data_IF_968155372554
#
_entry.id   IF_968155372554
#
_cell.length_a   1.000
_cell.length_b   1.000
_cell.length_c   1.000
_cell.angle_alpha   90.00
_cell.angle_beta   90.00
_cell.angle_gamma   90.00
#
_symmetry.space_group_name_H-M   'P 1'
#
loop_
_entity.id
_entity.type
_entity.pdbx_description
1 polymer ?
#
# COMPACT_ATOMS: atom_id res chain seq x y z
N UNK A 1 25.42 -0.66 21.89
CA UNK A 1 25.89 -1.80 20.75
C UNK A 1 25.79 -3.36 21.18
N UNK A 2 25.82 -3.64 22.53
CA UNK A 2 25.39 -4.44 22.59
C UNK A 2 23.51 -4.77 22.96
N UNK A 3 23.07 -3.94 23.03
CA UNK A 3 21.36 -4.05 23.04
C UNK A 3 21.16 -4.11 21.83
N UNK A 4 21.33 -3.49 20.81
CA UNK A 4 21.21 -3.42 19.16
C UNK A 4 21.50 -4.75 18.95
N UNK A 5 22.63 -5.40 18.99
CA UNK A 5 23.22 -6.75 18.52
C UNK A 5 21.87 -8.00 18.92
N UNK A 6 21.64 -7.76 20.78
CA UNK A 6 20.37 -8.03 20.75
C UNK A 6 19.13 -8.15 20.63
N UNK A 7 19.02 -7.00 20.04
CA UNK A 7 17.67 -7.16 19.34
C UNK A 7 17.47 -7.24 17.85
N UNK A 8 18.83 -7.04 17.26
CA UNK A 8 19.00 -7.56 15.48
C UNK A 8 18.84 -9.12 15.81
N UNK A 9 19.30 -9.97 16.79
CA UNK A 9 19.13 -10.84 16.75
C UNK A 9 17.91 -11.48 16.99
N UNK A 10 16.81 -11.03 17.88
CA UNK A 10 15.63 -11.06 18.54
C UNK A 10 14.66 -10.89 17.27
N UNK A 11 15.08 -9.85 16.42
CA UNK A 11 14.09 -9.69 15.06
C UNK A 11 14.45 -10.60 14.11
N UNK A 12 15.34 -11.33 13.74
CA UNK A 12 15.87 -12.25 13.36
C UNK A 12 15.44 -13.35 13.54
N UNK A 13 14.78 -13.92 14.46
CA UNK A 13 14.63 -14.96 15.20
C UNK A 13 13.35 -15.38 15.44
N UNK A 14 12.84 -13.96 15.33
CA UNK A 14 11.25 -14.13 15.06
C UNK A 14 11.25 -13.96 13.44
N UNK A 15 11.62 -13.56 12.63
CA UNK A 15 11.61 -13.09 11.31
C UNK A 15 11.56 -14.63 10.80
N UNK A 16 12.40 -15.65 11.47
CA UNK A 16 12.43 -17.12 10.70
C UNK A 16 11.48 -17.89 10.86
N UNK A 17 11.00 -17.50 12.33
CA UNK A 17 9.36 -18.09 12.96
C UNK A 17 8.48 -17.81 12.18
N UNK A 18 8.34 -16.45 11.42
CA UNK A 18 7.50 -15.90 10.83
C UNK A 18 7.05 -16.12 9.16
N UNK A 19 8.97 -16.43 8.79
CA UNK A 19 9.02 -17.07 7.27
C UNK A 19 8.93 -18.51 7.11
N UNK A 20 9.05 -19.23 8.23
CA UNK A 20 8.91 -20.56 8.09
C UNK A 20 7.80 -21.53 7.24
N UNK A 21 6.39 -20.94 8.29
CA UNK A 21 5.22 -21.32 7.62
C UNK A 21 5.11 -21.15 5.92
N UNK A 22 5.43 -20.29 5.46
CA UNK A 22 5.74 -20.06 3.94
C UNK A 22 6.77 -21.09 3.30
N UNK A 23 7.92 -20.89 3.67
CA UNK A 23 8.70 -21.71 3.22
C UNK A 23 8.56 -23.61 3.21
N UNK A 24 8.35 -23.45 4.54
CA UNK A 24 7.55 -25.10 4.51
C UNK A 24 6.20 -25.63 3.57
N UNK A 25 5.29 -24.63 3.19
CA UNK A 25 4.34 -25.00 2.53
C UNK A 25 4.79 -24.79 0.80
N UNK A 26 6.21 -24.26 0.63
CA UNK A 26 6.84 -23.72 -0.93
C UNK A 26 7.47 -25.17 -0.78
N UNK A 27 7.91 -25.17 0.03
CA UNK A 27 8.86 -27.17 0.21
C UNK A 27 8.09 -28.32 0.21
N UNK A 28 6.60 -28.36 0.65
CA UNK A 28 5.87 -29.21 0.89
C UNK A 28 5.04 -29.39 -0.46
N UNK A 29 4.64 -28.50 -1.68
CA UNK A 29 4.06 -28.17 -2.48
C UNK A 29 5.21 -28.70 -3.52
N UNK A 30 6.48 -27.73 -3.50
CA UNK A 30 7.52 -28.53 -4.36
C UNK A 30 7.60 -29.76 -4.29
N UNK A 31 7.69 -30.48 -3.35
CA UNK A 31 8.34 -32.27 -2.73
C UNK A 31 6.95 -33.35 -3.08
N UNK A 32 5.51 -32.91 -2.98
CA UNK A 32 4.61 -33.70 -2.34
C UNK A 32 3.65 -33.55 -3.49
N UNK A 33 3.29 -32.49 -3.83
CA UNK A 33 2.56 -32.01 -4.91
C UNK A 33 2.79 -31.89 -6.31
N UNK A 34 4.37 -31.06 -6.71
CA UNK A 34 4.67 -30.93 -7.95
C UNK A 34 5.65 -32.04 -7.99
N UNK A 35 6.06 -32.56 -7.22
CA UNK A 35 7.10 -34.12 -7.12
C UNK A 35 8.25 -33.48 -8.13
N UNK A 36 8.92 -32.24 -7.84
CA UNK A 36 9.81 -31.94 -8.33
C UNK A 36 11.24 -31.62 -7.40
N UNK A 37 12.32 -31.83 -7.44
CA UNK A 37 13.26 -31.28 -7.04
C UNK A 37 13.69 -30.14 -7.11
N UNK A 38 13.67 -29.46 -6.28
CA UNK A 38 14.36 -27.70 -6.51
C UNK A 38 15.20 -27.56 -7.46
N UNK A 39 15.26 -26.63 -8.46
CA UNK A 39 16.76 -26.74 -8.95
C UNK A 39 17.23 -25.67 -8.61
N UNK A 40 18.82 -26.06 -8.87
CA UNK A 40 19.63 -25.32 -8.00
C UNK A 40 19.60 -25.24 -6.20
N UNK A 41 19.29 -26.20 -5.87
CA UNK A 41 18.59 -26.12 -3.90
C UNK A 41 19.79 -24.76 -3.16
N UNK A 42 21.13 -25.03 -3.68
CA UNK A 42 21.54 -24.16 -3.02
C UNK A 42 21.87 -22.74 -3.41
N UNK A 43 21.68 -22.14 -4.23
CA UNK A 43 21.09 -20.89 -4.93
C UNK A 43 19.99 -20.42 -4.04
N UNK A 44 19.20 -21.33 -4.14
CA UNK A 44 17.90 -20.94 -2.84
C UNK A 44 18.60 -20.55 -1.65
N UNK A 45 18.75 -21.43 -1.10
CA UNK A 45 19.03 -21.28 0.00
C UNK A 45 19.97 -20.17 0.78
N UNK A 46 21.15 -19.94 -0.28
CA UNK A 46 21.90 -18.74 -0.03
C UNK A 46 20.64 -17.75 -0.14
N UNK A 47 19.98 -17.53 -1.09
CA UNK A 47 19.08 -16.40 -1.55
C UNK A 47 18.09 -16.12 -0.18
N UNK A 48 17.63 -17.35 -0.24
CA UNK A 48 16.60 -17.08 1.46
C UNK A 48 17.41 -16.43 2.78
N UNK A 49 18.69 -17.51 2.57
CA UNK A 49 19.74 -16.67 3.96
C UNK A 49 19.27 -14.97 3.43
N UNK A 50 20.09 -14.44 2.32
CA UNK A 50 20.17 -13.51 2.24
C UNK A 50 18.93 -12.03 2.61
N UNK A 51 17.59 -13.05 1.87
CA UNK A 51 16.09 -12.64 2.67
C UNK A 51 16.01 -12.30 3.72
N UNK A 52 16.57 -13.32 4.98
CA UNK A 52 16.15 -13.37 6.24
C UNK A 52 16.63 -12.33 6.35
N UNK A 53 18.42 -12.17 6.00
CA UNK A 53 18.66 -10.76 6.96
C UNK A 53 18.63 -9.74 6.28
N UNK A 54 17.84 -9.43 5.38
CA UNK A 54 17.61 -7.98 4.54
C UNK A 54 16.43 -7.79 5.32
N UNK A 55 15.18 -9.00 5.30
CA UNK A 55 14.14 -8.49 6.33
C UNK A 55 13.80 -8.21 7.71
N UNK A 56 15.22 -8.86 8.38
CA UNK A 56 15.69 -8.38 9.72
C UNK A 56 15.85 -7.27 9.67
N UNK A 57 16.87 -6.86 8.45
CA UNK A 57 17.26 -5.54 9.31
C UNK A 57 16.42 -4.62 8.64
N UNK A 58 15.96 -4.60 7.57
CA UNK A 58 14.31 -3.76 7.26
C UNK A 58 13.43 -3.55 8.09
N UNK A 59 13.24 -4.99 9.00
CA UNK A 59 12.35 -4.57 10.13
C UNK A 59 12.49 -3.68 11.52
N UNK A 60 13.79 -3.92 11.95
CA UNK A 60 14.75 -3.52 13.03
C UNK A 60 15.04 -1.53 12.45
N UNK A 61 14.90 -1.49 10.88
CA UNK A 61 15.15 0.08 10.35
C UNK A 61 13.35 0.50 10.16
N UNK A 62 12.44 0.03 10.53
CA UNK A 62 11.06 0.16 10.76
C UNK A 62 10.53 0.50 12.00
N UNK A 63 11.53 -0.35 12.90
CA UNK A 63 10.62 0.00 14.46
C UNK A 63 11.75 0.76 15.04
N UNK A 64 12.87 1.24 14.58
CA UNK A 64 13.90 2.45 15.28
C UNK A 64 13.52 3.91 14.03
N UNK A 65 13.39 3.83 13.07
CA UNK A 65 12.94 5.20 12.36
C UNK A 65 11.78 5.96 11.97
N UNK A 66 10.38 4.32 11.39
CA UNK A 66 9.29 5.13 10.76
C UNK A 66 8.33 4.86 11.98
N UNK A 67 8.84 4.09 12.38
CA UNK A 67 7.60 3.80 14.05
C UNK A 67 7.44 5.02 14.88
N UNK A 68 8.54 5.30 15.37
CA UNK A 68 9.17 6.67 15.78
C UNK A 68 8.97 7.86 15.21
N UNK A 69 8.94 7.84 14.21
CA UNK A 69 8.19 9.12 13.29
C UNK A 69 7.11 8.98 13.02
N UNK A 70 6.55 8.43 12.91
CA UNK A 70 5.25 7.92 12.28
C UNK A 70 4.08 8.31 13.63
N UNK A 71 4.41 7.99 15.15
CA UNK A 71 4.27 8.06 16.07
C UNK A 71 4.24 9.68 16.78
N UNK A 72 5.69 9.95 16.33
CA UNK A 72 6.19 11.37 16.74
C UNK A 72 4.91 13.11 15.53
N UNK A 73 4.77 11.91 14.50
CA UNK A 73 4.05 13.01 14.00
C UNK A 73 2.21 12.94 14.19
N UNK A 74 2.39 11.68 14.60
CA UNK A 74 1.00 11.48 14.97
C UNK A 74 0.47 12.57 16.18
N UNK A 75 0.90 11.92 17.45
CA UNK A 75 1.25 12.60 18.19
C UNK A 75 1.13 14.80 18.26
N UNK A 76 1.92 14.96 17.42
CA UNK A 76 2.62 16.36 17.02
C UNK A 76 0.68 16.92 16.25
N UNK A 77 0.65 15.88 15.07
CA UNK A 77 -0.75 16.71 14.30
C UNK A 77 -2.28 16.28 15.11
N UNK A 78 -2.03 15.56 16.02
CA UNK A 78 -3.55 14.99 17.13
C UNK A 78 -3.14 15.82 18.34
N UNK A 79 -2.36 16.91 18.13
CA UNK A 79 -1.88 17.72 19.33
C UNK A 79 -3.24 18.57 19.99
N UNK A 80 -4.19 18.42 20.69
CA UNK A 80 -5.38 19.40 20.63
C UNK A 80 -5.07 21.57 21.22
N UNK A 81 -3.71 21.38 21.11
CA UNK A 81 -3.09 22.82 21.12
C UNK A 81 -2.81 23.20 19.99
N UNK A 82 -2.37 22.38 19.07
CA UNK A 82 -2.18 22.15 17.57
C UNK A 82 -3.17 22.43 16.70
N UNK A 83 -4.14 21.96 17.13
CA UNK A 83 -5.65 21.75 16.54
C UNK A 83 -6.90 22.80 17.06
N UNK A 84 -6.20 24.00 17.71
CA UNK A 84 -6.64 24.34 18.08
C UNK A 84 -7.90 24.24 18.83
N UNK A 85 -8.36 22.96 19.72
CA UNK A 85 -9.63 22.66 20.35
C UNK A 85 -9.09 23.14 21.71
N UNK A 86 -10.08 23.35 22.15
CA UNK A 86 -10.27 22.83 24.05
C UNK A 86 -10.66 21.80 24.35
N UNK A 87 -9.94 21.43 25.31
CA UNK A 87 -10.08 20.10 25.63
C UNK A 87 -11.46 19.70 26.16
N UNK A 88 -12.30 20.55 26.20
CA UNK A 88 -14.12 20.63 26.06
C UNK A 88 -14.88 20.16 24.90
N UNK A 89 -14.12 20.84 24.08
CA UNK A 89 -15.00 20.71 22.40
C UNK A 89 -14.94 19.63 22.20
N UNK A 90 -16.21 19.04 21.53
CA UNK A 90 -16.35 17.38 20.73
C UNK A 90 -15.51 17.50 19.84
N UNK A 91 -14.57 16.80 19.60
CA UNK A 91 -13.54 16.53 18.69
C UNK A 91 -14.60 15.92 17.10
N UNK A 92 -14.24 16.40 16.09
CA UNK A 92 -14.82 16.88 14.71
C UNK A 92 -13.51 16.40 14.18
N UNK A 93 -14.50 15.44 13.05
CA UNK A 93 -12.92 14.85 12.03
C UNK A 93 -12.58 15.95 11.25
N UNK A 94 -13.33 16.79 11.05
CA UNK A 94 -12.40 17.97 10.40
C UNK A 94 -10.97 18.66 10.60
N UNK A 95 -10.91 18.39 12.06
CA UNK A 95 -9.73 19.29 12.75
C UNK A 95 -8.68 18.55 12.22
N UNK A 96 -8.64 17.51 11.82
CA UNK A 96 -7.49 16.09 11.82
C UNK A 96 -7.32 16.46 10.12
N UNK A 97 -7.53 17.34 9.65
CA UNK A 97 -7.08 17.50 8.09
C UNK A 97 -5.84 17.62 7.83
N UNK A 98 -5.13 17.92 8.52
CA UNK A 98 -3.32 17.88 8.52
C UNK A 98 -2.97 16.05 9.16
N UNK A 99 -3.40 15.18 9.14
CA UNK A 99 -3.45 14.22 9.11
C UNK A 99 -3.52 13.28 7.83
N UNK A 100 -4.49 14.11 7.34
CA UNK A 100 -5.83 13.15 5.72
C UNK A 100 -4.52 14.05 4.97
N UNK A 101 -4.07 14.88 4.37
CA UNK A 101 -3.12 15.44 4.13
C UNK A 101 -1.75 14.84 4.20
N UNK A 102 -1.18 14.48 5.15
CA UNK A 102 -0.36 13.66 5.56
C UNK A 102 0.10 12.38 4.86
N UNK A 103 -1.39 11.69 5.90
CA UNK A 103 -1.00 10.54 5.31
C UNK A 103 -1.62 10.01 3.65
N UNK A 104 -2.12 10.98 2.93
CA UNK A 104 -2.14 11.64 1.55
C UNK A 104 -0.77 11.13 0.70
N UNK A 105 0.01 12.27 1.34
CA UNK A 105 1.39 12.51 0.88
C UNK A 105 2.27 11.89 0.93
N UNK A 106 2.38 10.96 2.33
CA UNK A 106 3.16 9.55 2.57
C UNK A 106 2.82 8.49 1.66
N UNK A 107 1.54 7.94 1.73
CA UNK A 107 0.99 7.34 0.42
C UNK A 107 1.35 7.28 -0.66
N UNK A 108 1.30 9.05 -1.03
CA UNK A 108 1.66 9.23 -2.64
C UNK A 108 3.28 8.89 -2.73
N UNK A 109 3.91 9.75 -1.79
CA UNK A 109 5.63 9.34 -2.15
C UNK A 109 5.77 7.79 -2.18
N UNK A 110 5.33 7.50 -0.35
CA UNK A 110 5.74 5.75 -0.47
C UNK A 110 5.69 4.83 -2.10
N UNK A 111 4.48 4.92 -2.82
CA UNK A 111 4.29 4.37 -4.14
C UNK A 111 4.66 5.20 -5.00
N UNK A 112 5.18 6.16 -5.25
CA UNK A 112 5.91 6.62 -6.74
C UNK A 112 7.54 5.67 -6.47
N UNK A 113 8.30 6.04 -5.29
CA UNK A 113 8.96 4.82 -4.91
C UNK A 113 8.99 3.56 -4.92
N UNK A 114 8.44 2.89 -4.42
CA UNK A 114 7.95 1.54 -4.71
C UNK A 114 8.72 1.24 -5.88
N UNK A 115 9.92 -0.38 -5.56
CA UNK A 115 10.59 -0.69 -6.73
C UNK A 115 9.51 -1.55 -7.93
N UNK A 116 9.17 -1.97 -6.81
CA UNK A 116 8.22 -3.33 -7.39
C UNK A 116 7.18 -2.34 -8.72
N UNK A 117 6.48 -1.14 -8.31
CA UNK A 117 5.70 -0.38 -8.99
C UNK A 117 6.23 0.18 -10.38
N UNK A 118 7.70 0.61 -10.23
CA UNK A 118 8.71 0.65 -11.30
C UNK A 118 8.64 -0.21 -12.43
N UNK A 119 8.80 -1.41 -11.75
CA UNK A 119 9.39 -2.66 -12.60
C UNK A 119 8.56 -3.26 -13.82
N UNK A 120 6.89 -3.12 -12.73
CA UNK A 120 5.49 -3.57 -13.68
C UNK A 120 4.95 -2.58 -14.20
N UNK A 121 5.38 -1.07 -13.90
CA UNK A 121 4.78 -0.37 -15.20
C UNK A 121 5.76 -0.25 -16.40
N UNK A 122 7.01 -0.18 -15.95
CA UNK A 122 7.64 -0.72 -17.42
C UNK A 122 7.16 -1.39 -18.21
N UNK A 123 7.37 -3.07 -17.53
CA UNK A 123 6.82 -3.46 -18.28
C UNK A 123 5.35 -4.07 -19.14
N UNK A 124 4.28 -2.89 -18.86
CA UNK A 124 3.28 -2.74 -18.63
C UNK A 124 3.51 -1.97 -20.08
N UNK A 125 3.95 -1.18 -19.99
CA UNK A 125 4.50 -0.40 -21.01
C UNK A 125 5.50 -0.78 -22.21
N UNK A 126 5.84 -2.08 -22.14
CA UNK A 126 6.85 -2.80 -23.23
C UNK A 126 5.55 -3.89 -24.15
N UNK A 127 4.43 -4.20 -22.98
CA UNK A 127 3.72 -5.28 -23.97
C UNK A 127 2.64 -4.72 -24.17
N UNK A 128 2.33 -3.03 -23.84
CA UNK A 128 1.24 -2.31 -24.61
C UNK A 128 1.26 -1.88 -25.66
N UNK A 129 3.13 -2.43 -26.09
CA UNK A 129 3.33 -1.08 -27.28
C UNK A 129 3.87 0.46 -27.39
N UNK A 130 3.58 1.01 -26.03
CA UNK A 130 3.59 2.19 -25.40
C UNK A 130 2.40 2.74 -25.12
N UNK A 131 0.74 2.37 -25.83
CA UNK A 131 0.07 2.61 -25.28
C UNK A 131 -0.46 2.93 -23.94
N UNK A 132 0.16 2.45 -22.76
CA UNK A 132 -0.01 2.79 -21.61
C UNK A 132 1.68 3.67 -21.16
N UNK A 133 1.47 4.82 -20.75
CA UNK A 133 3.05 5.30 -20.44
C UNK A 133 3.25 4.31 -18.55
N UNK A 134 4.46 4.33 -18.54
CA UNK A 134 4.92 3.87 -17.07
C UNK A 134 4.98 5.19 -15.95
N UNK A 135 5.15 6.15 -16.29
CA UNK A 135 4.61 6.95 -15.44
C UNK A 135 3.71 7.62 -15.07
N UNK A 136 2.51 7.55 -16.47
CA UNK A 136 1.20 8.01 -15.97
C UNK A 136 0.44 6.64 -15.16
N UNK A 137 0.85 5.32 -15.11
CA UNK A 137 0.62 4.52 -14.73
C UNK A 137 0.71 4.51 -13.38
N UNK A 138 1.78 4.81 -12.80
CA UNK A 138 2.78 5.08 -11.60
C UNK A 138 2.03 6.32 -10.70
N UNK A 139 1.77 7.47 -11.49
CA UNK A 139 1.40 8.60 -11.07
C UNK A 139 -0.42 8.30 -10.40
N UNK A 140 -1.10 7.59 -11.75
CA UNK A 140 -2.59 7.06 -11.02
C UNK A 140 -2.57 5.90 -10.14
N UNK A 141 -1.28 4.98 -9.84
CA UNK A 141 -1.56 4.46 -8.59
C UNK A 141 -1.52 4.84 -7.18
N UNK A 142 -0.50 5.87 -7.42
CA UNK A 142 -0.24 6.65 -6.08
C UNK A 142 -1.00 7.76 -5.88
N UNK A 143 -1.81 8.25 -6.43
CA UNK A 143 -3.12 8.70 -6.06
C UNK A 143 -4.07 7.79 -5.81
N UNK A 144 -4.09 6.99 -6.06
CA UNK A 144 -5.24 5.61 -5.70
C UNK A 144 -5.18 5.45 -4.33
N UNK A 145 -3.31 5.36 -4.05
CA UNK A 145 -2.37 4.84 -2.80
C UNK A 145 -3.05 6.37 -2.01
N UNK A 146 -3.05 7.43 -2.04
CA UNK A 146 -2.80 8.67 -1.19
C UNK A 146 -4.29 8.78 -1.06
N UNK A 147 -5.28 8.55 -1.81
CA UNK A 147 -6.66 8.35 -1.26
C UNK A 147 -7.38 7.44 -0.63
N UNK A 148 -6.63 6.39 -0.59
CA UNK A 148 -7.31 4.86 0.07
C UNK A 148 -6.36 5.47 1.54
N UNK A 149 -5.02 6.11 2.02
CA UNK A 149 -4.70 5.64 3.23
C UNK A 149 -5.07 7.38 3.93
N UNK A 150 -5.27 8.28 2.89
CA UNK A 150 -6.15 9.08 3.66
C UNK A 150 -7.51 9.04 4.04
N UNK A 151 -7.88 8.26 3.22
CA UNK A 151 -9.60 8.13 3.75
C UNK A 151 -9.29 6.71 4.87
N UNK A 152 -8.54 5.74 5.06
CA UNK A 152 -8.38 5.06 5.77
C UNK A 152 -8.03 5.98 7.42
N UNK A 153 -7.08 6.60 7.41
CA UNK A 153 -6.42 8.13 8.49
C UNK A 153 -8.17 8.39 8.76
N UNK A 154 -9.02 9.26 7.83
CA UNK A 154 -10.56 9.31 8.19
C UNK A 154 -11.43 8.17 9.26
N UNK A 155 -10.76 7.01 8.78
CA UNK A 155 -11.63 6.16 8.95
C UNK A 155 -11.05 5.74 10.56
N UNK A 156 -9.87 6.12 11.12
CA UNK A 156 -9.04 6.05 12.52
C UNK A 156 -9.60 6.52 13.52
N UNK A 157 -10.13 8.31 12.67
CA UNK A 157 -10.00 9.56 13.59
C UNK A 157 -11.83 9.08 13.72
N UNK A 158 -12.52 9.03 12.85
CA UNK A 158 -13.95 8.74 12.92
C UNK A 158 -14.31 7.31 13.57
N UNK A 159 -13.91 6.36 13.70
CA UNK A 159 -14.21 5.16 14.54
C UNK A 159 -14.91 4.35 13.68
N UNK A 160 -15.42 4.61 12.49
CA UNK A 160 -16.44 3.59 11.80
C UNK A 160 -15.92 2.63 11.80
N UNK A 161 -16.73 1.41 11.44
CA UNK A 161 -16.31 -0.10 10.76
C UNK A 161 -15.67 -0.05 10.05
N UNK A 162 -14.85 -0.56 9.70
CA UNK A 162 -13.27 -0.84 8.60
C UNK A 162 -14.32 -2.33 7.15
N UNK A 163 -15.28 -2.66 7.43
CA UNK A 163 -15.84 -3.73 6.30
C UNK A 163 -16.82 -2.67 5.58
N UNK A 164 -17.09 -1.50 6.09
CA UNK A 164 -18.16 -0.72 5.32
C UNK A 164 -17.46 -0.26 4.40
N UNK A 165 -15.90 0.13 4.39
CA UNK A 165 -15.12 0.65 3.29
C UNK A 165 -14.73 -0.15 2.07
N UNK A 166 -14.41 -1.29 3.00
CA UNK A 166 -13.67 -2.45 2.31
C UNK A 166 -14.73 -2.85 0.66
N UNK A 167 -16.26 -3.14 1.57
CA UNK A 167 -17.30 -3.62 0.80
C UNK A 167 -17.47 -2.34 -0.05
N UNK A 168 -18.08 -1.59 -0.07
CA UNK A 168 -18.02 0.00 -0.69
C UNK A 168 -16.96 -0.16 -1.38
N UNK A 169 -15.35 0.09 -1.34
CA UNK A 169 -14.32 0.05 -2.43
C UNK A 169 -14.58 -0.89 -3.60
N UNK A 170 -14.86 -2.43 -3.07
CA UNK A 170 -14.69 -3.54 -3.88
C UNK A 170 -16.30 -3.46 -4.53
N UNK A 171 -16.64 -3.24 -4.06
CA UNK A 171 -18.29 -2.72 -4.91
C UNK A 171 -17.83 -1.79 -5.98
N UNK A 172 -17.21 -1.05 -6.38
CA UNK A 172 -16.98 0.61 -7.17
C UNK A 172 -15.77 -0.56 -7.81
N UNK A 173 -14.50 -1.20 -7.32
CA UNK A 173 -13.96 -2.06 -8.25
C UNK A 173 -14.67 -3.38 -8.97
N UNK A 174 -15.58 -4.07 -8.88
CA UNK A 174 -16.65 -4.89 -9.33
C UNK A 174 -17.24 -4.21 -10.55
N UNK A 175 -18.18 -3.15 -10.10
CA UNK A 175 -18.43 -2.09 -11.30
C UNK A 175 -17.84 -1.61 -12.04
N UNK A 176 -16.39 -1.33 -11.98
CA UNK A 176 -15.80 -0.58 -12.68
C UNK A 176 -15.02 -1.37 -13.33
N UNK A 177 -14.78 -2.94 -12.70
CA UNK A 177 -14.15 -4.11 -13.73
C UNK A 177 -15.40 -4.54 -14.80
N UNK A 178 -16.63 -4.07 -15.10
CA UNK A 178 -17.25 -4.59 -16.40
C UNK A 178 -17.00 -3.06 -17.43
N UNK A 179 -16.94 -2.45 -16.95
CA UNK A 179 -16.44 -1.45 -17.55
C UNK A 179 -14.60 -0.77 -18.60
N UNK A 180 -14.20 -1.56 -17.48
CA UNK A 180 -12.54 -1.49 -17.87
C UNK A 180 -12.23 -2.62 -19.44
N UNK A 181 -11.06 -2.12 -19.81
CA UNK A 181 -10.12 -2.72 -21.05
C UNK A 181 -9.74 -4.28 -20.29
N UNK A 182 -10.24 -4.72 -20.91
CA UNK A 182 -9.60 -6.56 -20.31
C UNK A 182 -8.40 -6.48 -20.91
N UNK A 183 -7.20 -5.80 -21.49
CA UNK A 183 -5.68 -5.55 -20.79
C UNK A 183 -5.44 -4.96 -19.72
N UNK A 184 -6.40 -4.02 -19.36
CA UNK A 184 -5.91 -3.15 -17.61
C UNK A 184 -6.52 -3.79 -16.84
N UNK A 185 -7.21 -4.88 -16.72
CA UNK A 185 -7.65 -5.19 -15.64
C UNK A 185 -6.74 -6.45 -14.51
N UNK A 186 -6.01 -7.22 -15.62
CA UNK A 186 -4.94 -8.10 -15.03
C UNK A 186 -3.73 -7.08 -14.29
N UNK A 187 -3.66 -5.66 -14.78
CA UNK A 187 -2.70 -4.51 -14.28
C UNK A 187 -3.04 -4.13 -12.73
N UNK A 188 -4.43 -3.42 -12.90
CA UNK A 188 -4.94 -3.46 -12.04
C UNK A 188 -5.27 -3.78 -11.06
N UNK A 189 -5.84 -5.24 -11.06
CA UNK A 189 -5.54 -5.80 -9.84
C UNK A 189 -4.35 -6.09 -8.90
N UNK A 190 -3.30 -6.44 -10.19
CA UNK A 190 -1.84 -6.50 -9.74
C UNK A 190 -1.23 -5.49 -9.11
N UNK A 191 -1.52 -4.04 -9.32
CA UNK A 191 -1.69 -3.17 -8.52
C UNK A 191 -1.28 -2.69 -7.31
N UNK A 192 -2.60 -3.50 -6.57
CA UNK A 192 -3.06 -3.64 -5.25
C UNK A 192 -1.94 -4.57 -4.67
N UNK A 193 -1.77 -5.61 -5.20
CA UNK A 193 -0.71 -6.39 -4.64
C UNK A 193 0.84 -5.64 -4.39
N UNK A 194 1.06 -5.25 -5.70
CA UNK A 194 2.59 -4.07 -6.29
C UNK A 194 2.44 -3.01 -4.68
N UNK A 195 1.55 -2.28 -4.60
CA UNK A 195 1.29 -1.70 -3.31
C UNK A 195 1.55 -1.73 -2.04
N UNK A 196 1.43 -3.23 -1.47
CA UNK A 196 1.48 -4.08 -0.36
C UNK A 196 3.42 -4.40 -0.55
N UNK A 197 3.90 -3.95 -1.23
CA UNK A 197 5.34 -4.17 -1.14
C UNK A 197 6.25 -3.65 -0.06
N UNK A 198 7.51 -3.56 -0.42
CA UNK A 198 8.64 -3.52 0.53
C UNK A 198 8.82 -2.17 0.71
N UNK A 199 8.82 -1.00 0.32
CA UNK A 199 8.33 0.77 0.89
C UNK A 199 6.86 0.99 1.64
N UNK A 200 6.15 0.76 0.76
CA UNK A 200 4.48 1.31 1.10
C UNK A 200 3.94 0.64 2.25
N UNK A 201 4.07 -0.58 2.93
CA UNK A 201 3.07 -1.22 3.93
C UNK A 201 3.46 -0.95 4.96
N UNK A 202 5.06 -1.18 4.69
CA UNK A 202 5.46 -0.74 6.28
C UNK A 202 5.39 0.82 7.14
N UNK A 203 5.61 1.76 6.06
CA UNK A 203 5.54 3.12 6.36
C UNK A 203 3.84 3.70 6.47
N UNK A 204 3.22 2.67 5.94
CA UNK A 204 1.58 3.03 6.34
C UNK A 204 1.11 2.39 7.32
N UNK A 205 1.88 1.25 7.79
CA UNK A 205 1.31 0.46 8.96
C UNK A 205 2.43 1.02 10.12
N UNK A 206 3.41 1.69 10.00
CA UNK A 206 3.68 2.65 11.00
C UNK A 206 3.05 3.95 11.46
N UNK A 207 2.52 4.67 9.97
CA UNK A 207 1.04 5.25 9.94
C UNK A 207 0.23 5.23 10.82
N UNK A 208 -0.43 4.02 10.63
CA UNK A 208 -1.39 3.32 11.05
C UNK A 208 -1.84 3.10 12.58
N UNK A 209 -1.16 2.72 13.05
CA UNK A 209 -0.57 1.35 14.17
C UNK A 209 -0.59 3.35 15.41
N UNK A 210 0.49 3.95 14.73
CA UNK A 210 0.60 5.11 15.41
C UNK A 210 0.14 6.36 15.49
N UNK A 211 -0.99 6.55 14.22
CA UNK A 211 -2.32 7.18 14.69
C UNK A 211 -3.31 6.53 15.45
N UNK A 212 -3.45 5.21 15.41
CA UNK A 212 -4.51 4.50 15.99
C UNK A 212 -3.95 4.06 17.37
N UNK A 213 -2.88 4.62 17.94
CA UNK A 213 -2.07 4.44 19.42
C UNK A 213 -1.89 6.16 19.95
N UNK A 214 -2.13 7.43 19.15
CA UNK A 214 -2.21 8.03 19.29
C UNK A 214 -4.01 9.35 20.25
N UNK A 215 -5.33 8.73 19.01
CA UNK A 215 -6.32 8.09 19.19
C UNK A 215 -6.82 7.50 20.84
N UNK A 216 -7.38 8.13 21.52
CA UNK A 216 -8.25 7.66 22.52
C UNK A 216 -9.48 6.83 22.24
N UNK A 217 -9.66 5.33 22.37
CA UNK A 217 -10.56 4.61 22.59
C UNK A 217 -10.19 3.69 21.04
N UNK A 218 -8.97 3.47 20.60
CA UNK A 218 -8.55 2.98 19.09
C UNK A 218 -7.74 1.50 19.03
N UNK A 219 -7.97 0.99 18.25
CA UNK A 219 -6.84 -0.06 18.25
C UNK A 219 -5.93 -0.37 17.56
N UNK A 220 -4.30 -0.03 17.85
CA UNK A 220 -3.78 -0.23 16.78
C UNK A 220 -3.77 -1.34 15.74
N UNK A 221 -4.27 -2.61 16.37
CA UNK A 221 -3.95 -3.72 15.95
C UNK A 221 -5.31 -3.80 14.57
N UNK A 222 -6.65 -3.62 15.27
CA UNK A 222 -8.00 -3.39 14.44
C UNK A 222 -8.14 -2.25 13.32
N UNK A 223 -7.10 -0.84 14.03
CA UNK A 223 -8.05 0.16 13.38
C UNK A 223 -6.83 0.79 12.26
N UNK A 224 -4.82 0.31 13.61
CA UNK A 224 -3.58 0.91 12.28
C UNK A 224 -3.46 0.29 11.64
N UNK A 225 -3.46 -1.40 11.36
CA UNK A 225 -3.35 -2.52 10.76
C UNK A 225 -4.23 -2.70 9.39
N UNK A 226 -5.76 -2.08 9.21
CA UNK A 226 -6.57 -1.80 8.68
C UNK A 226 -6.50 -0.84 7.30
N UNK A 227 -5.65 0.06 7.63
CA UNK A 227 -4.91 0.67 7.01
C UNK A 227 -4.36 0.27 5.83
N UNK A 228 -3.38 -0.47 5.75
CA UNK A 228 -3.19 -1.66 4.28
C UNK A 228 -4.22 -2.16 3.69
N UNK A 229 -5.45 -2.30 3.98
CA UNK A 229 -6.36 -2.71 3.46
C UNK A 229 -7.22 -1.36 2.54
N UNK A 230 -6.87 -0.18 2.98
CA UNK A 230 -7.30 0.66 1.64
C UNK A 230 -5.90 0.90 0.88
N UNK A 231 -4.58 1.06 1.16
CA UNK A 231 -3.48 0.98 0.25
C UNK A 231 -3.61 -0.02 -0.65
N UNK A 232 -4.49 -1.63 -0.43
CA UNK A 232 -4.75 -2.00 -1.24
C UNK A 232 -5.56 -1.90 -2.25
N UNK A 233 -6.65 -1.71 -1.80
CA UNK A 233 -8.07 -1.22 -3.09
C UNK A 233 -8.03 -0.35 -3.87
N UNK A 234 -7.78 0.98 -3.37
CA UNK A 234 -7.52 2.05 -3.83
C UNK A 234 -6.93 2.03 -5.42
N UNK A 235 -5.64 1.51 -4.86
CA UNK A 235 -5.00 1.33 -7.04
C UNK A 235 -5.70 0.79 -7.62
N UNK A 236 -6.08 -0.07 -7.36
CA UNK A 236 -7.65 -0.49 -8.27
C UNK A 236 -8.27 0.07 -8.68
N UNK A 237 -9.11 0.89 -7.68
CA UNK A 237 -10.00 1.66 -8.37
C UNK A 237 -9.60 2.53 -8.82
N UNK A 238 -8.74 4.00 -8.53
CA UNK A 238 -7.60 4.37 -9.62
C UNK A 238 -7.11 4.15 -10.72
N UNK A 239 -6.55 2.74 -11.06
CA UNK A 239 -6.21 2.25 -12.33
C UNK A 239 -7.18 2.10 -13.49
N UNK A 240 -8.14 1.42 -12.63
CA UNK A 240 -9.52 1.35 -13.76
C UNK A 240 -10.05 2.53 -13.75
N UNK A 241 -10.42 3.59 -13.00
CA UNK A 241 -10.63 4.75 -13.23
C UNK A 241 -9.76 5.59 -14.69
N UNK A 242 -8.82 5.57 -14.44
CA UNK A 242 -7.75 5.96 -15.19
C UNK A 242 -7.78 5.24 -16.72
N UNK A 243 -8.10 4.01 -17.31
CA UNK A 243 -8.62 3.21 -18.24
C UNK A 243 -9.48 4.01 -18.60
N UNK A 244 -10.42 4.55 -17.87
CA UNK A 244 -11.75 5.27 -18.39
C UNK A 244 -11.81 6.79 -18.67
N UNK A 245 -10.94 7.40 -17.83
CA UNK A 245 -10.80 8.34 -17.98
C UNK A 245 -9.85 8.81 -19.62
N UNK A 246 -8.97 8.06 -20.01
CA UNK A 246 -8.34 7.90 -21.12
C UNK A 246 -9.28 7.28 -21.96
N UNK A 247 -10.14 6.50 -22.24
CA UNK A 247 -11.15 6.05 -23.56
C UNK A 247 -11.67 6.82 -23.45
N UNK A 248 -12.43 7.78 -22.60
CA UNK A 248 -13.43 8.98 -22.78
C UNK A 248 -12.37 9.84 -23.82
N UNK A 249 -11.47 10.85 -23.48
CA UNK A 249 -11.35 11.75 -23.72
C UNK A 249 -10.15 11.18 -25.48
N UNK A 250 -9.79 9.70 -25.42
CA UNK A 250 -9.22 9.52 -26.98
C UNK A 250 -10.66 9.69 -27.49
N UNK A 251 -11.82 8.76 -27.38
CA UNK A 251 -13.23 8.41 -27.66
C UNK A 251 -13.24 10.45 -28.70
N UNK A 252 -13.43 11.03 -27.75
CA UNK A 252 -13.43 12.69 -27.81
C UNK A 252 -12.39 13.32 -29.02
N UNK A 253 -11.09 12.79 -29.00
CA UNK A 253 -10.48 13.59 -30.06
C UNK A 253 -10.62 12.73 -31.42
N UNK A 254 -11.17 11.78 -31.51
CA UNK A 254 -11.36 10.72 -32.68
C UNK A 254 -12.86 11.91 -33.47
N UNK A 255 -13.41 11.87 -32.71
CA UNK A 255 -14.75 12.85 -33.13
C UNK A 255 -14.72 14.28 -33.61
N UNK A 256 -13.56 14.91 -32.58
CA UNK A 256 -13.29 16.72 -32.88
C UNK A 256 -12.69 16.48 -34.22
N UNK A 257 -11.77 15.46 -34.56
CA UNK A 257 -10.86 15.78 -35.90
C UNK A 257 -11.55 14.67 -36.85
N UNK A 258 -12.98 13.78 -36.87
CA UNK A 258 -13.76 14.02 -37.82
C UNK A 258 -14.39 15.17 -38.14
N UNK A 259 -14.83 15.96 -36.92
CA UNK A 259 -15.27 17.34 -37.34
C UNK A 259 -14.71 18.08 -37.98
N UNK A 260 -13.53 17.90 -38.00
CA UNK A 260 -12.25 19.21 -38.92
C UNK A 260 -12.53 18.69 -39.98
N UNK A 261 -12.40 17.80 -40.78
CA UNK A 261 -12.10 17.26 -41.98
C UNK A 261 -13.58 17.25 -43.12
N UNK A 262 -14.52 17.25 -42.16
CA UNK A 262 -15.93 17.66 -42.69
C UNK A 262 -15.92 19.07 -42.87
#
# INVERSE_FOLDING_TARGET
>A
MTEFIAHLISVTGSTVLDVLPIALILFFFQAVVLRKKPAHLKRILIGFFYVLIGLSLFLVGLEEALFPLGNAMAEMLTNPVFLGIEPTDPVRWQDYMWVYLFAASIGFATTIAEPSLIAVSIKAQEVSGGALKAFELRIAVAIGVAFGVSLGAYRIVSGTPLPLYIMAGYTVVIAQTFFATKSIIPLAYDSGGVTTSTVTVPVVAALGLGLASAIPGRSPLLDGFGLIAFASVFPIVSVLGYDMLIRMLRGRKEQTRQEKIL
#
